data_IF_936304571654
#
_entry.id   IF_936304571654
#
_cell.length_a   1.000
_cell.length_b   1.000
_cell.length_c   1.000
_cell.angle_alpha   90.00
_cell.angle_beta   90.00
_cell.angle_gamma   90.00
#
_symmetry.space_group_name_H-M   'P 1'
#
loop_
_entity.id
_entity.type
_entity.pdbx_description
1 polymer ?
#
# COMPACT_ATOMS: atom_id res chain seq x y z
N UNK A 1 10.69 20.09 5.57
CA UNK A 1 9.92 19.84 3.80
C UNK A 1 9.57 21.11 3.42
N UNK A 2 9.93 21.96 2.20
CA UNK A 2 8.88 23.35 2.04
C UNK A 2 7.72 22.64 1.78
N UNK A 3 6.37 23.91 2.34
CA UNK A 3 4.95 23.69 2.34
C UNK A 3 4.92 23.41 0.95
N UNK A 4 5.52 23.39 -0.22
CA UNK A 4 5.28 22.93 -1.43
C UNK A 4 4.63 21.59 -1.77
N UNK A 5 4.12 21.09 -2.42
CA UNK A 5 3.51 19.61 -3.31
C UNK A 5 4.56 19.35 -3.94
N UNK A 6 5.14 18.38 -3.35
CA UNK A 6 6.33 17.28 -4.27
C UNK A 6 5.29 16.59 -5.48
N UNK A 7 6.52 16.44 -6.72
CA UNK A 7 5.59 15.33 -7.69
C UNK A 7 6.84 14.40 -8.01
N UNK A 8 5.63 13.39 -7.97
CA UNK A 8 6.92 11.96 -8.02
C UNK A 8 6.24 11.25 -9.73
N UNK A 9 7.65 10.88 -10.55
CA UNK A 9 7.44 10.47 -11.89
C UNK A 9 8.04 9.95 -12.16
N UNK A 10 9.07 8.67 -11.60
CA UNK A 10 9.71 7.64 -11.72
C UNK A 10 10.51 7.93 -12.95
N UNK A 11 11.22 9.66 -12.97
CA UNK A 11 12.26 9.94 -13.42
C UNK A 11 13.30 10.55 -12.63
N UNK A 12 14.67 10.08 -13.56
CA UNK A 12 15.88 10.09 -12.66
C UNK A 12 15.81 9.70 -11.58
N UNK A 13 15.72 9.27 -11.32
CA UNK A 13 15.03 8.47 -9.60
C UNK A 13 14.35 9.21 -8.57
N UNK A 14 13.92 9.99 -9.50
CA UNK A 14 12.38 10.54 -8.63
C UNK A 14 11.17 9.73 -8.28
N UNK A 15 11.42 8.57 -7.68
CA UNK A 15 10.41 7.26 -7.76
C UNK A 15 9.86 6.90 -5.93
N UNK A 16 8.48 6.91 -6.44
CA UNK A 16 7.82 6.54 -5.14
C UNK A 16 8.50 5.88 -3.72
N UNK A 17 9.71 5.33 -3.76
CA UNK A 17 10.41 4.72 -3.09
C UNK A 17 11.12 5.61 -2.66
N UNK A 18 11.82 6.51 -3.41
CA UNK A 18 12.66 7.49 -2.90
C UNK A 18 12.07 8.90 -1.90
N UNK A 19 10.74 8.87 -2.52
CA UNK A 19 9.98 9.52 -1.76
C UNK A 19 9.14 9.54 -0.34
N UNK A 20 9.19 8.39 -0.56
CA UNK A 20 8.67 7.15 0.88
C UNK A 20 9.76 7.58 2.10
N UNK A 21 11.38 6.65 1.43
CA UNK A 21 12.76 6.85 2.01
C UNK A 21 12.75 8.23 2.29
N UNK A 22 13.00 9.25 1.65
CA UNK A 22 12.56 10.98 2.14
C UNK A 22 12.42 10.86 3.18
N UNK A 23 11.09 10.76 3.68
CA UNK A 23 10.00 11.24 4.22
C UNK A 23 10.46 10.45 5.20
N UNK A 24 10.35 9.05 5.63
CA UNK A 24 10.54 8.22 6.27
C UNK A 24 11.99 8.23 7.57
N UNK A 25 13.26 8.64 6.37
CA UNK A 25 14.33 9.24 6.98
C UNK A 25 14.55 10.48 7.30
N UNK A 26 13.86 11.91 6.89
CA UNK A 26 13.88 13.11 7.27
C UNK A 26 13.29 13.11 8.63
N UNK A 27 12.39 12.13 9.05
CA UNK A 27 11.72 11.84 10.79
C UNK A 27 13.08 11.13 11.18
N UNK A 28 13.52 10.78 11.15
CA UNK A 28 14.85 10.14 11.76
C UNK A 28 16.12 11.22 12.25
N UNK A 29 16.19 12.30 11.97
CA UNK A 29 17.62 12.67 12.36
C UNK A 29 17.64 14.53 12.94
N UNK A 30 17.67 14.62 14.16
CA UNK A 30 18.40 15.95 14.57
C UNK A 30 19.30 15.30 15.23
N UNK A 31 20.43 14.33 15.23
CA UNK A 31 21.21 13.83 16.18
C UNK A 31 22.00 12.71 15.83
N UNK A 32 23.50 12.55 15.76
CA UNK A 32 24.09 11.58 15.71
C UNK A 32 24.18 10.55 16.45
N UNK A 33 23.74 10.32 17.80
CA UNK A 33 24.37 10.32 19.05
C UNK A 33 23.40 9.43 19.86
N UNK A 34 22.52 8.50 19.56
CA UNK A 34 21.43 7.63 20.13
C UNK A 34 21.04 6.04 19.25
N UNK A 35 21.61 4.92 19.34
CA UNK A 35 20.85 3.90 19.20
C UNK A 35 19.21 3.57 19.31
N UNK A 36 18.73 4.67 19.06
CA UNK A 36 16.99 4.62 19.71
C UNK A 36 16.60 5.41 18.31
N UNK A 37 16.09 4.80 17.07
CA UNK A 37 15.56 5.39 15.78
C UNK A 37 14.31 6.39 16.37
N UNK A 38 14.04 7.16 16.84
CA UNK A 38 12.98 7.85 17.16
C UNK A 38 12.29 8.64 15.59
N UNK A 39 11.35 7.01 15.32
CA UNK A 39 10.53 7.93 13.97
C UNK A 39 9.58 8.58 14.49
N UNK A 40 9.45 9.96 13.87
CA UNK A 40 8.35 10.72 14.22
C UNK A 40 7.27 10.28 13.77
N UNK A 41 7.23 9.63 12.99
CA UNK A 41 5.68 8.70 12.65
C UNK A 41 5.52 7.07 13.44
N UNK A 42 3.90 7.40 13.67
CA UNK A 42 3.86 6.67 14.36
C UNK A 42 2.66 5.26 13.63
N UNK A 43 1.78 6.21 12.62
CA UNK A 43 0.87 4.67 12.39
C UNK A 43 1.24 5.32 10.44
N UNK A 44 1.44 4.37 9.67
CA UNK A 44 1.21 4.42 8.25
C UNK A 44 -0.31 3.85 7.64
N UNK A 45 -1.00 4.33 6.74
CA UNK A 45 -1.93 3.81 6.16
C UNK A 45 -1.67 3.74 4.89
N UNK A 46 -2.05 2.94 4.33
CA UNK A 46 -1.76 2.29 2.38
C UNK A 46 -2.99 1.75 2.15
N UNK A 47 -3.20 2.56 1.12
CA UNK A 47 -4.44 1.96 0.37
C UNK A 47 -4.41 1.87 -0.97
N UNK A 48 -4.48 1.04 -1.51
CA UNK A 48 -3.84 -0.09 -3.11
C UNK A 48 -4.93 -0.54 -3.77
N UNK A 49 -4.54 -0.60 -5.06
CA UNK A 49 -5.77 -1.60 -5.71
C UNK A 49 -4.68 -2.83 -6.17
N UNK A 50 -4.01 -2.44 -6.13
CA UNK A 50 -2.77 -3.95 -6.47
C UNK A 50 -1.68 -4.26 -5.95
N UNK A 51 -1.03 -5.23 -5.44
CA UNK A 51 -0.16 -5.69 -4.75
C UNK A 51 0.34 -6.91 -4.89
N UNK A 52 1.78 -6.78 -5.07
CA UNK A 52 2.84 -7.69 -5.29
C UNK A 52 3.63 -8.10 -4.11
N UNK A 53 4.39 -9.32 -3.89
CA UNK A 53 5.57 -9.29 -2.38
C UNK A 53 6.72 -8.49 -3.10
N UNK A 54 6.94 -8.67 -4.14
CA UNK A 54 8.53 -7.96 -4.65
C UNK A 54 7.69 -6.21 -4.69
N UNK A 55 6.78 -6.08 -5.03
CA UNK A 55 6.80 -4.48 -4.90
C UNK A 55 6.30 -3.65 -3.43
N UNK A 56 6.05 -4.55 -2.15
CA UNK A 56 5.82 -4.44 -0.77
C UNK A 56 7.46 -4.78 -0.48
N UNK A 57 8.07 -5.76 -0.82
CA UNK A 57 9.84 -5.74 -0.17
C UNK A 57 10.60 -4.38 -0.21
N UNK A 58 10.22 -4.02 -1.61
CA UNK A 58 10.45 -2.62 -1.88
C UNK A 58 10.62 -1.73 -0.62
N UNK A 59 9.29 -1.07 -0.33
CA UNK A 59 9.29 -0.23 0.95
C UNK A 59 9.07 -1.00 1.93
N UNK A 60 8.57 -2.02 2.26
CA UNK A 60 9.22 -2.47 4.03
C UNK A 60 10.46 -2.02 4.34
N UNK A 61 11.56 -2.03 4.14
CA UNK A 61 12.63 -1.69 5.09
C UNK A 61 12.57 -0.16 5.48
N UNK A 62 11.67 1.03 4.67
CA UNK A 62 11.17 1.97 4.90
C UNK A 62 10.02 1.87 5.95
N UNK A 63 9.09 1.05 6.11
CA UNK A 63 8.18 1.14 7.08
C UNK A 63 8.35 0.56 8.21
N UNK A 64 9.83 -0.50 8.40
CA UNK A 64 9.61 -1.50 9.41
C UNK A 64 9.81 -1.07 10.48
N UNK A 65 10.29 0.44 11.20
CA UNK A 65 10.09 0.79 12.55
C UNK A 65 8.71 1.31 13.06
N UNK A 66 7.41 1.55 11.73
CA UNK A 66 6.63 2.36 12.13
C UNK A 66 5.90 1.13 13.30
N UNK A 67 5.09 1.85 14.28
CA UNK A 67 4.08 0.89 14.98
C UNK A 67 2.85 0.23 14.65
N UNK A 68 2.34 1.15 14.04
CA UNK A 68 0.97 1.03 13.42
C UNK A 68 0.84 0.88 11.93
N UNK A 69 0.70 -0.15 10.97
CA UNK A 69 0.55 0.25 9.61
C UNK A 69 -0.51 -0.47 9.09
N UNK A 70 -1.33 0.34 8.56
CA UNK A 70 -3.02 -0.54 7.96
C UNK A 70 -2.63 -0.36 6.75
N UNK A 71 -3.14 -1.39 6.14
CA UNK A 71 -2.71 -2.11 4.58
C UNK A 71 -4.44 -2.43 4.30
N UNK A 72 -5.01 -1.58 3.42
CA UNK A 72 -6.30 -1.29 3.07
C UNK A 72 -6.19 -2.00 1.17
N UNK A 73 -6.49 -3.22 1.05
CA UNK A 73 -6.61 -3.97 -0.51
C UNK A 73 -7.86 -3.61 -1.28
N UNK A 74 -7.95 -2.68 -1.99
CA UNK A 74 -8.99 -2.53 -2.97
C UNK A 74 -9.39 -3.74 -4.54
N UNK A 75 -9.88 -2.97 -5.53
CA UNK A 75 -9.97 -3.98 -6.51
C UNK A 75 -10.55 -2.66 -7.51
N UNK A 76 -10.59 -3.05 -8.71
CA UNK A 76 -10.78 -2.16 -10.00
C UNK A 76 -12.10 -1.73 -10.33
N UNK A 77 -12.66 -0.76 -10.50
CA UNK A 77 -14.07 -0.72 -10.89
C UNK A 77 -14.76 -1.63 -12.31
N UNK A 78 -15.73 -1.79 -12.29
CA UNK A 78 -16.22 -2.70 -13.41
C UNK A 78 -15.95 -1.70 -14.55
N UNK A 79 -15.65 -2.43 -16.26
CA UNK A 79 -15.59 -1.65 -16.77
C UNK A 79 -17.04 -1.31 -17.53
N UNK A 80 -17.09 0.12 -17.84
CA UNK A 80 -18.28 0.44 -18.82
C UNK A 80 -19.23 -0.46 -19.65
N UNK A 81 -18.19 -1.33 -20.48
CA UNK A 81 -19.12 -2.51 -20.99
C UNK A 81 -19.79 -3.30 -20.38
N UNK A 82 -19.09 -3.74 -19.43
CA UNK A 82 -19.88 -4.71 -17.91
C UNK A 82 -21.40 -4.52 -17.84
N UNK A 83 -21.87 -3.25 -17.69
CA UNK A 83 -22.83 -2.62 -16.93
C UNK A 83 -23.78 -3.34 -17.80
N UNK A 84 -23.85 -2.98 -19.36
CA UNK A 84 -24.68 -3.78 -20.57
C UNK A 84 -24.97 -5.60 -20.03
N UNK A 85 -23.88 -6.23 -19.83
CA UNK A 85 -24.54 -7.25 -18.96
C UNK A 85 -25.29 -7.44 -18.06
N UNK A 86 -26.30 -6.54 -17.17
CA UNK A 86 -27.09 -6.93 -15.90
C UNK A 86 -28.35 -7.56 -17.03
N UNK A 87 -28.63 -8.43 -16.67
CA UNK A 87 -29.90 -9.07 -16.69
C UNK A 87 -31.18 -8.03 -16.49
N UNK A 88 -32.08 -8.09 -17.40
CA UNK A 88 -33.48 -7.50 -17.65
C UNK A 88 -34.11 -7.60 -16.41
N UNK A 89 -34.22 -8.71 -15.42
CA UNK A 89 -34.71 -8.42 -13.78
C UNK A 89 -34.10 -8.76 -13.14
N UNK A 90 -32.73 -8.02 -12.93
CA UNK A 90 -31.72 -8.15 -12.05
C UNK A 90 -31.30 -6.26 -11.78
N UNK A 91 -31.86 -6.29 -10.20
CA UNK A 91 -31.71 -4.73 -9.82
C UNK A 91 -30.37 -4.30 -10.04
N UNK A 92 -29.52 -2.96 -9.99
CA UNK A 92 -28.37 -2.21 -10.38
C UNK A 92 -27.62 -2.59 -9.13
N UNK A 93 -28.39 -2.77 -7.88
CA UNK A 93 -27.22 -3.00 -6.43
C UNK A 93 -26.82 -4.27 -6.70
N UNK A 94 -27.85 -5.22 -7.20
CA UNK A 94 -27.43 -6.70 -7.33
C UNK A 94 -26.75 -7.06 -8.35
N UNK A 95 -26.41 -6.65 -9.26
CA UNK A 95 -25.37 -6.29 -10.06
C UNK A 95 -24.31 -6.28 -9.93
N UNK A 96 -23.64 -4.91 -9.40
CA UNK A 96 -22.89 -4.49 -9.08
C UNK A 96 -22.05 -5.10 -7.97
N UNK A 97 -22.83 -5.66 -6.96
CA UNK A 97 -22.62 -6.78 -5.36
C UNK A 97 -21.89 -7.90 -5.98
N UNK A 98 -22.95 -8.67 -7.24
CA UNK A 98 -22.29 -9.71 -8.09
C UNK A 98 -21.15 -9.84 -8.70
N UNK A 99 -20.80 -8.37 -9.66
CA UNK A 99 -20.13 -8.01 -10.33
C UNK A 99 -18.80 -8.10 -8.97
N UNK A 100 -18.57 -7.53 -7.81
CA UNK A 100 -17.70 -7.59 -7.01
C UNK A 100 -17.33 -8.52 -6.48
N UNK A 101 -18.33 -9.35 -6.49
CA UNK A 101 -17.87 -10.69 -5.49
C UNK A 101 -17.12 -11.57 -6.88
N UNK A 102 -17.56 -12.18 -7.67
CA UNK A 102 -16.52 -11.91 -8.77
C UNK A 102 -15.33 -11.42 -9.28
N UNK A 103 -15.69 -10.18 -9.01
CA UNK A 103 -13.76 -9.59 -9.40
C UNK A 103 -13.03 -10.03 -8.08
N UNK A 104 -13.83 -9.72 -7.17
CA UNK A 104 -12.82 -10.25 -5.30
C UNK A 104 -12.50 -11.68 -5.61
N UNK A 105 -13.01 -12.59 -5.91
CA UNK A 105 -12.97 -14.43 -6.40
C UNK A 105 -11.71 -14.06 -7.07
N UNK A 106 -11.80 -13.68 -8.59
CA UNK A 106 -10.45 -13.36 -9.54
C UNK A 106 -9.63 -12.93 -9.44
N UNK A 107 -9.46 -11.59 -8.24
CA UNK A 107 -8.16 -11.05 -7.72
C UNK A 107 -7.67 -12.49 -6.84
N UNK A 108 -8.25 -12.96 -5.95
CA UNK A 108 -7.91 -13.95 -4.85
C UNK A 108 -7.67 -15.61 -5.98
N UNK A 109 -7.84 -15.78 -6.96
CA UNK A 109 -7.36 -16.60 -7.85
C UNK A 109 -6.18 -16.58 -8.06
N UNK A 110 -6.09 -15.32 -8.50
CA UNK A 110 -5.16 -14.33 -9.66
C UNK A 110 -3.96 -14.33 -8.45
N UNK A 111 -4.22 -14.40 -7.41
CA UNK A 111 -3.18 -13.90 -6.53
C UNK A 111 -2.85 -15.42 -6.00
N UNK A 112 -3.66 -16.70 -5.78
CA UNK A 112 -2.61 -17.84 -5.23
C UNK A 112 -1.87 -17.89 -6.80
N UNK A 113 -2.76 -18.24 -7.92
CA UNK A 113 -1.29 -18.06 -8.85
C UNK A 113 -0.52 -17.85 -9.31
N UNK A 114 -0.31 -16.43 -9.13
CA UNK A 114 1.07 -15.39 -8.96
C UNK A 114 1.68 -16.38 -7.77
N UNK A 115 1.07 -16.30 -6.57
CA UNK A 115 1.97 -17.11 -5.59
C UNK A 115 2.91 -18.32 -5.90
N UNK A 116 2.21 -19.36 -6.84
CA UNK A 116 2.37 -20.70 -7.36
C UNK A 116 3.25 -20.55 -8.55
N UNK A 117 3.66 -19.38 -9.06
CA UNK A 117 4.78 -19.07 -10.34
C UNK A 117 5.42 -18.44 -9.96
N UNK A 118 5.58 -18.07 -8.63
CA UNK A 118 6.73 -17.18 -8.07
C UNK A 118 8.26 -17.78 -8.25
N UNK A 119 8.92 -17.33 -9.56
CA UNK A 119 10.31 -17.64 -9.83
C UNK A 119 11.13 -18.72 -8.40
N UNK A 120 11.76 -19.63 -8.75
CA UNK A 120 12.32 -20.17 -7.64
C UNK A 120 13.94 -19.75 -7.68
N UNK A 121 13.95 -18.41 -7.75
CA UNK A 121 15.30 -18.07 -7.52
C UNK A 121 15.88 -16.99 -5.90
N UNK A 122 16.98 -16.32 -5.86
CA UNK A 122 17.46 -16.01 -4.70
C UNK A 122 16.12 -14.76 -3.95
N UNK A 123 16.16 -13.86 -5.12
CA UNK A 123 15.48 -12.40 -4.88
C UNK A 123 14.18 -12.86 -4.55
N UNK A 124 12.64 -13.75 -5.46
CA UNK A 124 12.06 -13.85 -5.33
C UNK A 124 11.81 -14.77 -4.16
N UNK A 125 12.40 -15.46 -3.32
CA UNK A 125 12.59 -16.27 -2.37
C UNK A 125 12.75 -14.98 -1.18
N UNK A 126 14.24 -14.13 -1.08
CA UNK A 126 13.89 -13.34 -0.11
C UNK A 126 13.08 -12.19 -0.16
N UNK A 127 12.40 -11.71 -0.95
CA UNK A 127 11.00 -10.81 -1.14
C UNK A 127 10.19 -11.59 -0.60
N UNK A 128 9.70 -12.69 -0.46
CA UNK A 128 8.31 -13.67 0.01
C UNK A 128 8.73 -13.77 1.84
N UNK A 129 10.20 -13.90 1.70
CA UNK A 129 10.44 -14.32 3.23
C UNK A 129 10.47 -12.73 3.84
N UNK A 130 10.63 -12.07 3.68
CA UNK A 130 10.54 -10.56 4.01
C UNK A 130 9.25 -10.03 4.61
N UNK A 131 8.50 -10.39 3.06
CA UNK A 131 6.68 -10.37 3.77
C UNK A 131 6.43 -10.87 4.66
N UNK A 132 6.81 -12.07 4.98
CA UNK A 132 6.39 -12.98 5.60
C UNK A 132 6.40 -12.66 7.14
N UNK A 133 7.96 -12.17 7.45
CA UNK A 133 8.96 -11.49 8.16
C UNK A 133 7.96 -10.22 8.67
N UNK A 134 7.88 -9.38 8.36
CA UNK A 134 7.15 -8.35 7.90
C UNK A 134 5.56 -8.28 9.15
N UNK A 135 4.67 -9.83 8.00
CA UNK A 135 3.16 -10.03 8.55
C UNK A 135 3.52 -10.46 10.27
N UNK A 136 4.24 -11.15 10.57
CA UNK A 136 4.60 -11.98 12.01
C UNK A 136 5.35 -10.50 12.84
N UNK A 137 5.49 -9.60 12.47
CA UNK A 137 5.71 -8.68 13.70
C UNK A 137 4.89 -7.98 14.97
N UNK A 138 3.20 -8.39 13.90
CA UNK A 138 1.68 -7.91 14.26
C UNK A 138 1.70 -6.53 14.28
N UNK A 139 2.70 -5.94 14.09
CA UNK A 139 2.25 -4.26 13.59
C UNK A 139 1.67 -3.95 12.59
N UNK A 140 1.13 -4.73 11.60
CA UNK A 140 0.15 -4.79 10.51
C UNK A 140 -0.62 -5.15 10.56
N UNK A 141 -2.09 -4.77 10.49
CA UNK A 141 -3.45 -4.73 9.98
C UNK A 141 -3.76 -4.61 8.44
N UNK A 142 -4.17 -5.85 7.63
CA UNK A 142 -4.53 -5.70 6.32
C UNK A 142 -5.88 -6.32 6.57
N UNK A 143 -6.60 -5.08 5.83
CA UNK A 143 -8.31 -5.58 5.43
C UNK A 143 -8.26 -5.69 3.46
N UNK A 144 -9.42 -6.03 3.46
CA UNK A 144 -10.07 -5.94 2.06
C UNK A 144 -11.45 -4.95 1.75
N UNK A 145 -10.85 -4.37 1.34
CA UNK A 145 -12.86 -3.51 0.52
C UNK A 145 -13.59 -4.35 -0.13
N UNK A 146 -14.66 -4.74 0.54
CA UNK A 146 -15.54 -5.26 0.07
C UNK A 146 -16.91 -4.81 -0.01
N UNK A 147 -17.46 -3.53 0.34
CA UNK A 147 -18.06 -2.87 -0.29
C UNK A 147 -18.86 -2.23 -1.55
N UNK A 148 -17.75 -1.70 -2.18
CA UNK A 148 -17.53 -1.16 -3.56
C UNK A 148 -15.71 -1.45 -4.07
N UNK A 149 -15.62 -0.81 -5.40
CA UNK A 149 -14.63 -1.00 -5.99
C UNK A 149 -13.82 0.23 -4.87
N UNK A 150 -12.05 -0.22 -4.97
CA UNK A 150 -11.36 1.09 -4.56
C UNK A 150 -10.29 0.80 -4.95
N UNK A 151 -10.08 1.73 -5.80
CA UNK A 151 -8.98 1.77 -7.42
C UNK A 151 -7.99 2.87 -6.91
N UNK A 152 -7.90 3.73 -5.82
CA UNK A 152 -7.18 4.89 -5.35
C UNK A 152 -6.23 4.38 -4.72
N UNK A 153 -4.87 5.21 -5.00
CA UNK A 153 -3.64 4.67 -4.17
C UNK A 153 -3.12 6.11 -3.50
N UNK A 154 -3.15 5.22 -2.36
CA UNK A 154 -2.41 6.79 -1.13
C UNK A 154 -2.12 5.81 -0.02
N UNK A 155 -0.77 7.26 0.28
CA UNK A 155 0.00 6.57 1.16
C UNK A 155 -0.39 8.01 2.59
N UNK A 156 -0.55 7.72 3.52
CA UNK A 156 -0.80 8.35 4.56
C UNK A 156 0.23 8.36 5.93
N UNK A 157 0.70 9.25 6.14
CA UNK A 157 1.84 8.92 7.23
C UNK A 157 1.61 10.11 8.45
N UNK A 158 0.84 9.46 10.13
CA UNK A 158 0.94 9.67 10.96
C UNK A 158 1.95 10.15 12.03
N UNK A 159 1.90 11.38 12.38
CA UNK A 159 2.98 11.56 12.88
C UNK A 159 2.58 11.18 14.62
N UNK A 160 3.58 10.81 15.43
CA UNK A 160 3.43 10.47 17.02
C UNK A 160 2.70 11.79 17.86
N UNK A 161 1.40 11.36 18.46
CA UNK A 161 0.95 13.10 19.09
C UNK A 161 2.04 13.38 20.02
N UNK A 162 1.79 13.97 20.38
CA UNK A 162 3.01 15.10 21.55
C UNK A 162 4.51 15.51 21.16
N UNK A 163 4.97 15.00 20.00
CA UNK A 163 6.11 16.08 19.71
C UNK A 163 5.15 17.27 19.44
N UNK A 164 6.30 18.37 19.45
CA UNK A 164 5.85 19.68 19.72
C UNK A 164 6.39 20.37 18.19
N UNK A 165 6.85 19.32 17.33
CA UNK A 165 6.94 19.53 15.56
C UNK A 165 6.61 18.74 14.78
N UNK A 166 5.76 19.16 14.58
CA UNK A 166 4.25 18.85 13.31
C UNK A 166 3.51 18.33 13.39
N UNK A 167 2.40 18.59 13.88
CA UNK A 167 1.31 17.32 14.22
C UNK A 167 0.68 17.06 12.69
N UNK A 168 1.24 17.34 11.47
CA UNK A 168 0.75 17.37 9.97
C UNK A 168 0.82 15.85 9.39
N UNK A 169 -0.20 15.19 9.04
CA UNK A 169 -0.33 14.26 7.81
C UNK A 169 0.44 14.74 6.91
N UNK A 170 1.59 13.51 6.93
CA UNK A 170 2.46 13.43 5.07
C UNK A 170 1.08 12.13 4.37
N UNK A 171 1.29 13.31 3.00
CA UNK A 171 0.38 12.13 2.18
C UNK A 171 1.14 12.24 0.94
N UNK A 172 1.05 10.73 0.29
CA UNK A 172 0.88 10.45 -0.97
C UNK A 172 -0.28 9.82 -1.83
N UNK A 173 -0.34 10.73 -2.56
CA UNK A 173 -1.48 10.43 -3.21
C UNK A 173 -1.62 10.14 -5.33
N UNK A 174 -1.89 9.03 -5.73
CA UNK A 174 -1.54 9.26 -7.13
C UNK A 174 -1.96 7.70 -7.92
N UNK A 175 -1.07 7.69 -8.62
CA UNK A 175 -1.93 6.12 -9.35
C UNK A 175 -0.37 4.90 -9.37
N UNK A 176 0.64 4.96 -8.46
CA UNK A 176 1.24 4.12 -7.97
C UNK A 176 0.80 3.01 -6.91
N UNK A 177 0.59 1.62 -7.75
CA UNK A 177 0.68 0.35 -6.62
C UNK A 177 1.79 0.27 -5.67
N UNK A 178 1.34 -1.17 -5.20
CA UNK A 178 2.21 -1.76 -4.13
C UNK A 178 2.60 -2.87 -4.95
N UNK A 179 3.28 -2.50 -6.18
CA UNK A 179 4.05 -3.86 -7.17
C UNK A 179 5.19 -3.91 -7.88
N UNK A 180 5.99 -4.71 -8.33
CA UNK A 180 7.53 -4.13 -8.30
C UNK A 180 7.57 -4.17 -10.04
#
# INVERSE_FOLDING_TARGET
MSDKPDFIDNIDGNTLYTALRKLLDASSSETPDAKTGNNDIEEARIATAYFSPGGFTRIAPAIASISSIKLLLGTDPMEDHEIWQKKLNESKERFILKRLRESLTNQEEILRTERDNIPFDRASSSSVKQLIASLRRGNMEVRRYEKQFLHGKAYIFAPKQGNECNDSNSVIIGSSNLTA
#
